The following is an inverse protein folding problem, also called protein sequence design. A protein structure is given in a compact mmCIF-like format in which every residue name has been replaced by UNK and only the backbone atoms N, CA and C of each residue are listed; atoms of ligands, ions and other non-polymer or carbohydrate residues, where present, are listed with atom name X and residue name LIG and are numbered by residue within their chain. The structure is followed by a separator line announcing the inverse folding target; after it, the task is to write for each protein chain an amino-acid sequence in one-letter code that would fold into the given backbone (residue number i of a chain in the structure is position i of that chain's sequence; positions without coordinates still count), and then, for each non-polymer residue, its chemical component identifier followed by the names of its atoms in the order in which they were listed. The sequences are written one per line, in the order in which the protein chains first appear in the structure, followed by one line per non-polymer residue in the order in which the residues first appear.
data_IF_041167263259
#
_entry.id   IF_041167263259
#
_cell.length_a   1.000
_cell.length_b   1.000
_cell.length_c   1.000
_cell.angle_alpha   90.00
_cell.angle_beta   90.00
_cell.angle_gamma   90.00
#
_symmetry.space_group_name_H-M   'P 1'
#
loop_
_entity.id
_entity.type
_entity.pdbx_description
1 polymer ?
#
# COMPACT_ATOMS: atom_id res chain seq x y z
N UNK A 1 2.89 -9.60 6.71
CA UNK A 1 3.92 -9.40 5.36
C UNK A 1 5.44 -8.70 6.17
N UNK A 2 6.08 -9.59 6.01
CA UNK A 2 7.61 -9.83 6.13
C UNK A 2 8.22 -7.99 6.40
N UNK A 3 9.09 -7.62 6.70
CA UNK A 3 9.73 -6.54 6.30
C UNK A 3 9.17 -5.10 6.77
N UNK A 4 7.74 -5.37 6.61
CA UNK A 4 6.73 -4.04 7.38
C UNK A 4 7.05 -3.48 8.56
N UNK A 5 7.46 -2.66 9.07
CA UNK A 5 7.01 -2.10 10.19
C UNK A 5 5.89 -0.58 10.56
N UNK A 6 5.52 0.01 9.75
CA UNK A 6 4.48 0.50 10.15
C UNK A 6 3.89 0.92 8.62
N UNK A 7 2.39 0.84 8.84
CA UNK A 7 1.55 1.49 7.38
C UNK A 7 0.32 2.39 8.17
N UNK A 8 0.50 3.13 7.37
CA UNK A 8 -0.59 5.04 7.46
C UNK A 8 -1.34 4.10 6.33
N UNK A 9 -2.97 4.78 6.31
CA UNK A 9 -3.73 4.83 5.43
C UNK A 9 -5.11 6.20 5.63
N UNK A 10 -4.95 6.52 4.83
CA UNK A 10 -5.15 7.99 4.66
C UNK A 10 -6.86 7.58 3.77
N UNK A 11 -7.74 8.13 4.21
CA UNK A 11 -9.02 8.26 3.21
C UNK A 11 -8.85 9.55 2.42
N UNK A 12 -8.93 9.79 1.40
CA UNK A 12 -9.04 10.82 0.45
C UNK A 12 -10.24 11.25 0.11
N UNK A 13 -11.35 10.18 -0.22
CA UNK A 13 -12.49 10.43 -0.78
C UNK A 13 -13.68 9.07 -0.48
N UNK A 14 -14.26 9.42 -0.34
CA UNK A 14 -15.61 8.56 -0.38
C UNK A 14 -16.88 8.92 -1.16
N UNK A 15 -17.06 7.71 -1.93
CA UNK A 15 -17.90 7.32 -3.00
C UNK A 15 -19.18 6.61 -2.43
N UNK A 16 -19.94 6.85 -3.64
CA UNK A 16 -21.41 5.94 -3.01
C UNK A 16 -21.14 4.21 -2.84
N UNK A 17 -20.01 3.69 -3.62
CA UNK A 17 -19.66 2.56 -3.55
C UNK A 17 -18.35 2.22 -3.23
N UNK A 18 -17.18 3.64 -3.42
CA UNK A 18 -16.14 2.93 -3.18
C UNK A 18 -15.22 4.31 -2.14
N UNK A 19 -14.11 3.88 -1.65
CA UNK A 19 -13.05 4.72 -1.38
C UNK A 19 -11.61 4.40 -1.78
N UNK A 20 -11.28 5.98 -2.11
CA UNK A 20 -10.14 5.99 -2.45
C UNK A 20 -9.57 6.44 -0.91
N UNK A 21 -8.17 5.17 -1.38
CA UNK A 21 -7.19 5.55 -0.22
C UNK A 21 -5.71 5.59 -0.76
N UNK A 22 -4.92 6.61 0.00
CA UNK A 22 -3.78 6.76 -0.01
C UNK A 22 -2.89 5.69 1.05
N UNK A 23 -2.02 4.56 0.66
CA UNK A 23 -1.57 3.69 1.65
C UNK A 23 0.20 4.11 1.62
N UNK A 24 1.06 4.44 2.87
CA UNK A 24 2.50 4.63 2.89
C UNK A 24 2.66 3.41 3.52
N UNK A 25 3.67 2.72 3.14
CA UNK A 25 3.77 1.29 3.89
C UNK A 25 5.39 1.69 4.12
N UNK A 26 5.88 1.51 5.45
CA UNK A 26 7.32 1.53 5.56
C UNK A 26 7.86 0.48 6.56
N UNK A 27 9.27 0.64 5.79
CA UNK A 27 10.22 -0.81 6.47
C UNK A 27 11.33 -1.06 5.68
N UNK A 28 11.65 -2.26 6.11
CA UNK A 28 12.88 -3.44 5.46
C UNK A 28 12.63 -4.25 4.55
N UNK A 29 13.49 -4.16 3.38
CA UNK A 29 13.38 -5.65 2.19
C UNK A 29 11.56 -5.32 2.24
N UNK A 30 11.04 -4.73 2.00
CA UNK A 30 9.47 -4.87 1.88
C UNK A 30 9.34 -5.62 0.30
N UNK A 31 8.72 -7.26 0.47
CA UNK A 31 8.39 -7.35 -0.90
C UNK A 31 6.93 -7.04 -1.61
N UNK A 32 7.23 -5.96 -2.65
CA UNK A 32 6.31 -5.47 -3.57
C UNK A 32 4.78 -6.24 -3.80
N UNK A 33 5.62 -7.63 -4.11
CA UNK A 33 4.79 -8.48 -4.71
C UNK A 33 3.64 -9.09 -3.49
N UNK A 34 4.15 -9.42 -2.29
CA UNK A 34 3.38 -9.68 -1.38
C UNK A 34 2.73 -9.02 -1.15
N UNK A 35 3.12 -7.32 -0.42
CA UNK A 35 1.85 -6.45 -0.86
C UNK A 35 0.57 -6.04 -1.43
N UNK A 36 1.01 -6.23 -2.55
CA UNK A 36 0.17 -5.88 -4.12
C UNK A 36 -1.10 -7.21 -3.69
N UNK A 37 -0.60 -8.25 -3.40
CA UNK A 37 -1.36 -9.80 -3.60
C UNK A 37 -2.37 -9.85 -2.37
N UNK A 38 -2.03 -8.80 -1.01
CA UNK A 38 -2.37 -8.33 0.08
C UNK A 38 -3.96 -7.81 -0.41
N UNK A 39 -3.35 -6.66 -1.00
CA UNK A 39 -4.21 -5.52 -1.32
C UNK A 39 -5.50 -5.85 -1.83
N UNK A 40 -5.05 -6.80 -3.28
CA UNK A 40 -6.09 -7.28 -4.29
C UNK A 40 -7.02 -8.54 -3.74
N UNK A 41 -6.17 -9.46 -2.88
CA UNK A 41 -7.34 -10.41 -2.14
C UNK A 41 -8.64 -9.34 -0.75
N UNK A 42 -7.77 -8.35 -0.74
CA UNK A 42 -9.22 -7.73 0.29
C UNK A 42 -10.21 -7.23 -0.57
N UNK A 43 -10.01 -7.26 -2.37
CA UNK A 43 -10.80 -6.10 -3.13
C UNK A 43 -10.61 -4.65 -3.60
N UNK A 44 -9.51 -4.52 -3.03
CA UNK A 44 -8.70 -3.31 -3.33
C UNK A 44 -8.43 -3.40 -4.84
N UNK A 45 -7.88 -2.23 -5.71
CA UNK A 45 -7.31 -2.24 -6.51
C UNK A 45 -6.52 -0.91 -6.56
N UNK A 46 -4.82 -1.28 -6.92
CA UNK A 46 -3.94 -0.76 -7.13
C UNK A 46 -4.03 0.54 -8.31
N UNK A 47 -4.30 1.37 -8.23
CA UNK A 47 -4.53 2.61 -9.32
C UNK A 47 -3.17 3.13 -9.94
N UNK A 48 -2.41 3.46 -9.32
CA UNK A 48 -1.01 4.09 -8.98
C UNK A 48 -0.18 3.18 -7.69
N UNK A 49 1.29 4.05 -8.31
CA UNK A 49 2.49 4.02 -7.16
C UNK A 49 3.02 5.38 -7.07
N UNK A 50 2.54 6.02 -6.29
CA UNK A 50 3.24 7.49 -6.55
C UNK A 50 4.11 7.85 -5.83
N UNK A 51 4.72 7.14 -4.63
CA UNK A 51 6.31 7.21 -4.10
C UNK A 51 7.18 5.50 -3.80
N UNK A 52 8.34 5.43 -4.57
CA UNK A 52 9.12 4.09 -3.83
C UNK A 52 10.26 5.25 -3.67
N UNK A 53 10.71 4.75 -2.39
CA UNK A 53 11.73 4.72 -1.77
C UNK A 53 12.66 3.63 -1.54
N UNK A 54 13.81 3.23 -2.10
CA UNK A 54 14.83 2.01 -1.95
C UNK A 54 16.42 2.42 -1.44
N UNK A 55 16.75 2.46 -0.64
CA UNK A 55 18.02 2.74 0.37
C UNK A 55 18.88 1.81 0.05
N UNK A 56 20.03 1.63 0.00
CA UNK A 56 21.08 0.61 0.25
C UNK A 56 22.25 0.88 1.06
N UNK A 57 22.47 0.78 1.97
CA UNK A 57 23.45 0.78 2.89
C UNK A 57 24.62 1.23 2.00
#
# INVERSE_FOLDING_TARGET
LEGVSQVVVTVNEIDVETATLTITIEGNSIDYESVRESIEGLGGIIHSIDQVVASSP
#
